data_IF_708680355009
#
_entry.id   IF_708680355009
#
_cell.length_a   1.000
_cell.length_b   1.000
_cell.length_c   1.000
_cell.angle_alpha   90.00
_cell.angle_beta   90.00
_cell.angle_gamma   90.00
#
_symmetry.space_group_name_H-M   'P 1'
#
loop_
_entity.id
_entity.type
_entity.pdbx_description
1 polymer ?
#
# COMPACT_ATOMS: atom_id res chain seq x y z
N UNK A 1 31.93 52.41 -22.39
CA UNK A 1 31.60 51.85 -23.60
C UNK A 1 30.86 50.13 -22.24
N UNK A 2 29.72 50.11 -22.09
CA UNK A 2 29.26 48.94 -21.46
C UNK A 2 29.50 48.32 -20.24
N UNK A 3 28.67 48.54 -19.47
CA UNK A 3 27.32 47.99 -18.94
C UNK A 3 27.57 46.39 -17.95
N UNK A 4 27.63 46.61 -16.68
CA UNK A 4 27.31 46.30 -16.06
C UNK A 4 26.85 44.58 -15.49
N UNK A 5 26.48 43.54 -14.25
CA UNK A 5 25.52 44.00 -13.64
C UNK A 5 25.53 43.10 -12.03
N UNK A 6 25.28 43.95 -11.39
CA UNK A 6 25.30 43.63 -10.13
C UNK A 6 24.06 42.76 -9.49
N UNK A 7 23.99 41.55 -8.27
CA UNK A 7 22.74 40.93 -7.94
C UNK A 7 23.89 39.51 -7.23
N UNK A 8 23.79 39.67 -5.59
CA UNK A 8 22.59 40.29 -4.54
C UNK A 8 22.35 38.54 -4.33
N UNK A 9 22.27 37.68 -3.79
CA UNK A 9 21.77 36.58 -3.43
C UNK A 9 20.40 37.12 -1.96
N UNK A 10 19.39 37.32 -2.73
CA UNK A 10 18.35 37.27 -1.52
C UNK A 10 18.14 36.06 -1.32
N UNK A 11 18.11 35.26 0.15
CA UNK A 11 17.19 34.25 0.78
C UNK A 11 16.42 34.61 1.64
N UNK A 12 15.14 34.66 0.63
CA UNK A 12 13.30 34.79 1.18
C UNK A 12 12.81 33.49 0.68
N UNK A 13 13.24 32.68 0.76
CA UNK A 13 11.36 31.65 0.93
C UNK A 13 11.18 31.52 2.41
N UNK A 14 9.78 32.51 3.08
CA UNK A 14 8.88 32.16 3.99
C UNK A 14 7.41 31.13 3.61
N UNK A 15 7.72 29.85 4.31
CA UNK A 15 6.63 29.49 4.74
C UNK A 15 5.43 28.98 3.90
N UNK A 16 5.27 27.36 4.08
CA UNK A 16 3.76 27.13 4.07
C UNK A 16 3.77 25.72 5.50
N UNK A 17 2.83 26.16 6.11
CA UNK A 17 2.09 25.04 7.34
C UNK A 17 1.76 23.88 6.76
N UNK A 18 2.21 23.04 6.60
CA UNK A 18 1.06 21.82 6.84
C UNK A 18 1.14 21.05 7.98
N UNK A 19 0.08 21.45 8.84
CA UNK A 19 -0.82 20.46 9.43
C UNK A 19 -0.97 19.38 8.81
N UNK A 20 -1.43 18.08 9.92
CA UNK A 20 -1.99 16.74 9.40
C UNK A 20 -1.17 15.78 8.31
N UNK A 21 -0.37 14.52 9.17
CA UNK A 21 -1.24 13.63 9.21
C UNK A 21 -1.32 12.72 10.20
N UNK A 22 -2.17 12.81 11.14
CA UNK A 22 -2.27 11.58 12.20
C UNK A 22 -1.79 10.32 12.12
N UNK A 23 -0.68 9.88 11.76
CA UNK A 23 -0.21 8.46 12.00
C UNK A 23 -0.87 7.79 12.98
N UNK A 24 -2.06 7.62 12.82
CA UNK A 24 -2.65 6.55 13.46
C UNK A 24 -2.33 5.34 12.79
N UNK A 25 -1.26 4.54 13.84
CA UNK A 25 -1.68 3.09 14.48
C UNK A 25 -1.86 2.27 12.82
N UNK A 26 -0.80 1.89 12.15
CA UNK A 26 -0.64 0.64 11.09
C UNK A 26 -0.59 -0.27 12.61
N UNK A 27 -1.93 -0.64 12.93
CA UNK A 27 -1.96 -2.35 13.95
C UNK A 27 -1.74 -3.08 13.01
N UNK A 28 -0.05 -3.12 12.69
CA UNK A 28 0.45 -4.53 12.46
C UNK A 28 0.22 -5.79 13.22
N UNK A 29 -0.15 -6.31 13.22
CA UNK A 29 -0.67 -7.68 13.61
C UNK A 29 0.51 -8.47 13.31
N UNK A 30 1.48 -8.63 14.89
CA UNK A 30 2.45 -9.55 14.35
C UNK A 30 2.20 -10.54 13.38
N UNK A 31 2.64 -10.41 12.47
CA UNK A 31 2.93 -11.55 11.48
C UNK A 31 3.93 -12.19 11.55
N UNK A 32 4.11 -13.93 11.98
CA UNK A 32 5.06 -14.52 12.91
C UNK A 32 6.48 -14.45 11.71
N UNK A 33 7.54 -14.01 12.20
CA UNK A 33 8.25 -13.95 11.66
C UNK A 33 8.58 -14.22 9.89
N UNK A 34 9.10 -13.90 8.93
CA UNK A 34 8.98 -13.95 7.80
C UNK A 34 8.34 -13.54 6.22
N UNK A 35 6.95 -13.44 6.89
CA UNK A 35 5.84 -13.23 5.93
C UNK A 35 4.81 -12.11 6.06
N UNK A 36 4.91 -11.43 4.73
CA UNK A 36 3.93 -10.18 4.63
C UNK A 36 2.73 -10.24 4.52
N UNK A 37 1.98 -10.06 4.91
CA UNK A 37 0.20 -10.95 4.89
C UNK A 37 -0.40 -9.24 5.13
N UNK A 38 -1.41 -9.25 4.38
CA UNK A 38 -2.39 -8.59 4.17
C UNK A 38 -4.11 -9.21 3.63
N UNK A 39 -4.91 -8.49 4.47
CA UNK A 39 -6.46 -8.92 4.21
C UNK A 39 -6.52 -8.11 2.94
N UNK A 40 -7.59 -8.83 2.24
CA UNK A 40 -8.30 -8.54 1.19
C UNK A 40 -9.42 -8.16 1.17
N UNK A 41 -10.20 -6.98 1.54
CA UNK A 41 -11.25 -6.55 1.63
C UNK A 41 -12.31 -7.05 0.15
N UNK A 42 -11.90 -7.38 -0.96
CA UNK A 42 -12.78 -7.26 -2.04
C UNK A 42 -12.98 -5.97 -2.78
N UNK A 43 -12.63 -4.84 -2.38
CA UNK A 43 -12.88 -3.36 -3.04
C UNK A 43 -11.65 -2.48 -4.00
N UNK A 44 -12.50 -2.08 -4.77
CA UNK A 44 -11.73 -1.50 -5.87
C UNK A 44 -10.63 -0.98 -5.67
N UNK A 45 -10.73 -0.21 -4.51
CA UNK A 45 -9.15 0.29 -4.03
C UNK A 45 -8.06 -0.91 -3.40
N UNK A 46 -8.79 -1.33 -2.55
CA UNK A 46 -7.62 -2.34 -2.43
C UNK A 46 -7.21 -3.27 -3.63
N UNK A 47 -7.80 -3.90 -4.78
CA UNK A 47 -7.17 -4.16 -5.81
C UNK A 47 -6.77 -3.53 -6.02
N UNK A 48 -6.34 -2.39 -5.84
CA UNK A 48 -5.48 -1.17 -6.49
C UNK A 48 -3.63 -1.30 -5.62
N UNK A 49 -4.91 -1.29 -4.61
CA UNK A 49 -3.04 -1.65 -3.53
C UNK A 49 -2.80 -3.20 -3.66
N UNK A 50 -3.34 -3.88 -4.03
CA UNK A 50 -2.43 -5.40 -3.86
C UNK A 50 -1.86 -5.43 -5.34
N UNK A 51 -2.61 -4.65 -6.03
CA UNK A 51 -1.82 -4.94 -7.61
C UNK A 51 -0.25 -3.92 -7.66
N UNK A 52 -0.30 -2.70 -6.89
CA UNK A 52 0.83 -2.55 -6.57
C UNK A 52 1.92 -3.12 -5.68
N UNK A 53 1.38 -4.13 -4.69
CA UNK A 53 2.22 -4.92 -4.02
C UNK A 53 3.01 -5.89 -4.89
N UNK A 54 1.79 -6.58 -5.83
CA UNK A 54 2.19 -7.59 -6.83
C UNK A 54 3.41 -7.37 -7.64
N UNK A 55 2.99 -5.99 -7.61
CA UNK A 55 4.23 -5.01 -9.20
C UNK A 55 5.74 -5.24 -8.16
N UNK A 56 6.04 -5.32 -6.77
CA UNK A 56 6.92 -5.15 -6.25
C UNK A 56 7.08 -3.57 -5.64
N UNK A 57 6.32 -3.18 -5.32
CA UNK A 57 5.64 -1.66 -4.64
C UNK A 57 5.42 -2.19 -3.32
N UNK A 58 5.64 -1.12 -2.59
CA UNK A 58 4.89 -0.77 -0.82
C UNK A 58 3.09 -1.45 -0.80
N UNK A 59 3.03 -2.24 -0.39
CA UNK A 59 1.75 -2.42 0.34
C UNK A 59 1.12 -1.33 1.00
N UNK A 60 0.09 -0.55 0.60
CA UNK A 60 -0.71 0.76 1.38
C UNK A 60 -2.10 0.16 1.38
N UNK A 61 -2.73 0.13 2.55
CA UNK A 61 -3.60 0.16 2.55
C UNK A 61 -5.18 1.14 2.41
N UNK A 62 -5.37 0.96 1.50
CA UNK A 62 -6.66 2.26 1.38
C UNK A 62 -7.45 2.60 2.88
N UNK A 63 -7.52 3.69 3.00
CA UNK A 63 -8.32 4.29 3.97
C UNK A 63 -9.84 4.38 3.54
N UNK A 64 -9.83 4.67 2.39
CA UNK A 64 -11.68 4.12 1.44
C UNK A 64 -11.64 3.07 0.81
N UNK A 65 -12.66 2.17 1.14
CA UNK A 65 -13.16 1.41 0.66
C UNK A 65 -14.43 1.30 0.04
N UNK A 66 -14.44 1.07 -1.53
CA UNK A 66 -15.39 0.84 -2.25
C UNK A 66 -16.33 -0.58 -2.13
N UNK A 67 -17.50 -0.29 -1.73
CA UNK A 67 -18.40 -1.92 -2.17
C UNK A 67 -18.47 -2.64 -2.69
N UNK A 68 -17.46 -2.37 -3.70
CA UNK A 68 -17.58 -3.23 -5.67
C UNK A 68 -17.59 -4.86 -4.91
N UNK A 69 -17.34 -5.68 -3.98
CA UNK A 69 -16.95 -6.90 -3.85
C UNK A 69 -16.22 -7.53 -4.62
N UNK A 70 -15.64 -7.47 -5.24
CA UNK A 70 -14.49 -7.87 -6.85
C UNK A 70 -13.55 -8.80 -5.45
N UNK A 71 -13.12 -9.56 -6.81
CA UNK A 71 -12.50 -11.12 -7.29
C UNK A 71 -10.92 -10.07 -6.98
N UNK A 72 -10.19 -10.88 -6.68
CA UNK A 72 -8.24 -10.29 -7.16
C UNK A 72 -7.47 -11.60 -7.07
N UNK A 73 -6.83 -11.53 -8.64
CA UNK A 73 -6.00 -12.45 -9.14
C UNK A 73 -5.12 -12.35 -7.80
N UNK A 74 -4.51 -13.65 -7.54
CA UNK A 74 -3.35 -13.71 -6.90
C UNK A 74 -2.30 -14.18 -7.54
N UNK A 75 -2.40 -15.15 -8.32
CA UNK A 75 -1.82 -16.14 -9.21
C UNK A 75 -2.44 -16.80 -10.40
N UNK A 76 -1.72 -17.20 -11.02
CA UNK A 76 -2.40 -18.14 -12.49
C UNK A 76 -3.34 -19.36 -11.60
N UNK A 77 -3.35 -19.33 -10.51
CA UNK A 77 -4.30 -20.49 -10.17
C UNK A 77 -4.82 -20.26 -8.97
N UNK A 78 -4.72 -18.82 -7.93
CA UNK A 78 -5.65 -18.36 -6.65
C UNK A 78 -6.37 -17.31 -7.26
N UNK A 79 -6.98 -17.28 -6.59
CA UNK A 79 -8.14 -15.67 -6.94
C UNK A 79 -8.41 -15.56 -5.48
N UNK A 80 -8.56 -14.63 -4.69
CA UNK A 80 -8.55 -13.97 -3.58
C UNK A 80 -10.44 -13.22 -3.45
N UNK A 81 -10.85 -13.98 -2.47
CA UNK A 81 -12.52 -13.43 -2.31
C UNK A 81 -11.98 -11.82 -0.82
N UNK A 82 -13.45 -11.20 -1.00
CA UNK A 82 -13.62 -10.28 -0.03
C UNK A 82 -13.36 -11.17 1.39
N UNK A 83 -12.62 -10.51 2.64
CA UNK A 83 -12.21 -11.66 3.68
C UNK A 83 -11.11 -12.52 3.62
N UNK A 84 -10.78 -12.90 2.31
CA UNK A 84 -9.17 -14.10 2.30
C UNK A 84 -7.90 -12.89 2.89
N UNK A 85 -7.41 -13.72 3.42
CA UNK A 85 -5.30 -13.10 3.65
C UNK A 85 -4.68 -13.59 2.42
N UNK A 86 -4.21 -12.73 1.96
CA UNK A 86 -2.73 -12.69 1.07
C UNK A 86 -1.74 -12.39 1.51
N UNK A 87 -0.53 -13.74 1.30
CA UNK A 87 0.78 -13.66 2.02
C UNK A 87 1.77 -13.59 0.88
N UNK A 88 2.83 -13.07 0.98
CA UNK A 88 3.87 -13.04 0.31
C UNK A 88 5.17 -14.17 0.57
N UNK A 89 5.34 -14.73 0.61
CA UNK A 89 6.32 -15.80 1.04
C UNK A 89 8.19 -15.50 0.63
N UNK A 90 8.55 -16.34 1.15
CA UNK A 90 10.18 -15.63 1.34
C UNK A 90 10.91 -15.45 0.03
N UNK A 91 10.33 -16.47 -1.20
CA UNK A 91 10.62 -16.22 -2.70
C UNK A 91 9.78 -14.56 -3.40
N UNK A 92 9.15 -14.33 -2.02
CA UNK A 92 8.40 -13.35 -3.18
C UNK A 92 7.12 -13.77 -3.52
N UNK A 93 6.78 -14.40 -3.81
CA UNK A 93 5.75 -15.30 -4.63
C UNK A 93 4.45 -14.76 -3.52
N UNK A 94 3.12 -14.87 -4.04
CA UNK A 94 2.25 -14.39 -3.59
C UNK A 94 0.95 -16.11 -3.39
N UNK A 95 0.42 -16.07 -2.12
CA UNK A 95 -0.48 -17.23 -2.00
C UNK A 95 -2.14 -16.54 -1.52
N UNK A 96 -2.93 -17.06 -1.66
CA UNK A 96 -4.24 -16.90 -0.62
C UNK A 96 -4.02 -17.85 0.34
N UNK A 97 -4.08 -17.39 2.21
CA UNK A 97 -4.10 -18.28 2.79
C UNK A 97 -5.31 -18.57 3.10
N UNK A 98 -5.88 -19.92 2.29
CA UNK A 98 -6.64 -20.96 2.82
C UNK A 98 -6.82 -21.15 4.27
N UNK A 99 -7.71 -20.59 5.39
CA UNK A 99 -8.08 -20.94 6.66
C UNK A 99 -8.29 -22.91 6.26
N UNK A 100 -8.06 -23.60 7.05
CA UNK A 100 -8.68 -25.37 7.34
C UNK A 100 -9.64 -24.66 8.02
N UNK A 101 -10.64 -24.85 7.30
CA UNK A 101 -12.22 -24.99 7.92
C UNK A 101 -12.00 -25.87 8.29
N UNK A 102 -11.88 -26.66 9.66
CA UNK A 102 -11.95 -27.77 10.48
C UNK A 102 -13.47 -28.41 10.31
N UNK A 103 -14.13 -28.20 9.45
CA UNK A 103 -15.61 -28.99 9.57
C UNK A 103 -15.87 -29.51 11.13
#
# INVERSE_FOLDING_TARGET
MSLSLRRGIATACASVLALGSAAVAASAGESPAGYEEHQFSGSSTSVAAFENWFAGGEFVKPEEETRDLRQLKVNEYETAQSGDIVYKDDQGRFWVKKDAVVQ
#
